data_IF_197901515063
#
_entry.id   IF_197901515063
#
_cell.length_a   1.000
_cell.length_b   1.000
_cell.length_c   1.000
_cell.angle_alpha   90.00
_cell.angle_beta   90.00
_cell.angle_gamma   90.00
#
_symmetry.space_group_name_H-M   'P 1'
#
loop_
_entity.id
_entity.type
_entity.pdbx_description
1 polymer ?
#
# COMPACT_ATOMS: atom_id res chain seq x y z
N UNK A 1 11.63 -3.93 6.04
CA UNK A 1 11.26 -2.95 4.70
C UNK A 1 10.01 -3.87 4.58
N UNK A 2 8.76 -2.68 3.31
CA UNK A 2 7.82 -3.12 3.44
C UNK A 2 7.58 -1.88 2.34
N UNK A 3 6.28 -2.19 1.02
CA UNK A 3 5.73 -1.49 1.02
C UNK A 3 4.34 -1.14 1.41
N UNK A 4 4.03 -0.08 0.79
CA UNK A 4 2.53 -0.14 0.49
C UNK A 4 1.74 0.38 -0.64
N UNK A 5 0.57 -0.30 -1.03
CA UNK A 5 0.62 -0.57 -2.11
C UNK A 5 -1.12 0.67 -2.38
N UNK A 6 -1.63 1.03 -3.20
CA UNK A 6 -2.60 1.51 -3.18
C UNK A 6 -3.35 1.85 -4.23
N UNK A 7 -4.48 1.91 -5.11
CA UNK A 7 -5.24 2.20 -5.97
C UNK A 7 -6.24 3.74 -5.93
N UNK A 8 -6.60 4.34 -7.04
CA UNK A 8 -7.32 5.59 -7.01
C UNK A 8 -7.52 5.84 -8.43
N UNK A 9 -8.95 6.40 -8.04
CA UNK A 9 -9.86 6.64 -9.35
C UNK A 9 -10.70 7.86 -9.38
N UNK A 10 -11.50 7.94 -10.27
CA UNK A 10 -11.85 9.30 -10.62
C UNK A 10 -12.96 9.85 -9.83
N UNK A 11 -13.56 8.77 -8.63
CA UNK A 11 -14.17 9.24 -8.06
C UNK A 11 -14.11 9.26 -6.27
N UNK A 12 -12.62 9.24 -6.37
CA UNK A 12 -12.13 9.49 -5.12
C UNK A 12 -11.79 11.27 -4.61
N UNK A 13 -12.17 11.65 -3.50
CA UNK A 13 -11.82 12.94 -2.85
C UNK A 13 -10.62 13.62 -2.95
N UNK A 14 -10.21 14.45 -3.27
CA UNK A 14 -8.52 14.77 -3.23
C UNK A 14 -8.23 14.90 -2.02
N UNK A 15 -9.26 15.26 -0.87
CA UNK A 15 -9.21 15.43 0.53
C UNK A 15 -8.98 14.67 0.70
N UNK A 16 -9.93 13.45 1.05
CA UNK A 16 -9.78 12.12 1.33
C UNK A 16 -8.72 11.37 0.84
N UNK A 17 -7.87 11.64 0.08
CA UNK A 17 -6.75 11.02 -0.63
C UNK A 17 -5.62 11.43 0.00
N UNK A 18 -5.52 12.95 0.43
CA UNK A 18 -4.64 14.13 0.98
C UNK A 18 -4.38 13.25 2.58
N UNK A 19 -5.62 13.17 3.11
CA UNK A 19 -5.69 12.87 4.60
C UNK A 19 -4.57 11.43 4.38
N UNK A 20 -5.29 10.54 4.12
CA UNK A 20 -4.96 9.27 3.49
C UNK A 20 -3.36 9.33 3.51
N UNK A 21 -2.90 9.50 2.76
CA UNK A 21 -1.28 10.33 2.20
C UNK A 21 -0.72 10.55 3.75
N UNK A 22 -1.24 11.74 4.30
CA UNK A 22 -0.59 12.11 5.91
C UNK A 22 -0.35 10.83 7.12
N UNK A 23 -1.52 10.58 7.28
CA UNK A 23 -1.71 9.29 7.76
C UNK A 23 -0.88 7.93 7.19
N UNK A 24 -0.33 8.09 6.64
CA UNK A 24 0.35 7.05 6.01
C UNK A 24 1.93 7.26 6.06
N UNK A 25 2.47 8.66 5.52
CA UNK A 25 3.94 9.17 5.38
C UNK A 25 4.32 10.37 6.60
N UNK A 26 3.16 10.96 7.11
CA UNK A 26 3.90 11.67 8.02
C UNK A 26 3.51 11.46 9.54
N UNK A 27 2.48 11.07 9.43
CA UNK A 27 1.59 10.75 11.26
C UNK A 27 2.35 9.12 11.88
N UNK A 28 2.85 7.87 10.62
CA UNK A 28 3.25 6.97 10.88
C UNK A 28 4.55 7.15 11.78
N UNK A 29 5.11 6.27 12.65
CA UNK A 29 5.85 5.55 13.67
C UNK A 29 6.95 5.40 12.79
N UNK A 30 6.28 4.48 12.05
CA UNK A 30 7.43 2.92 11.10
C UNK A 30 6.67 3.50 10.02
N UNK A 31 7.87 4.31 8.66
CA UNK A 31 7.40 4.84 7.63
C UNK A 31 7.67 3.60 6.67
N UNK A 32 6.94 3.60 5.48
CA UNK A 32 6.84 2.44 4.36
C UNK A 32 8.41 2.64 3.23
N UNK A 33 8.99 1.71 2.89
CA UNK A 33 9.94 1.66 2.31
C UNK A 33 9.85 2.17 0.84
N UNK A 34 8.93 1.90 0.28
CA UNK A 34 7.89 2.32 -0.73
C UNK A 34 6.60 2.50 -0.79
N UNK A 35 6.04 3.39 -1.73
CA UNK A 35 4.60 4.05 -1.88
C UNK A 35 4.32 3.57 -3.18
N UNK A 36 3.54 2.54 -3.75
CA UNK A 36 2.90 2.17 -4.88
C UNK A 36 1.56 2.35 -5.40
N UNK A 37 1.39 3.59 -5.79
CA UNK A 37 0.06 3.84 -6.46
C UNK A 37 -0.86 3.66 -7.82
N UNK A 38 -1.99 3.15 -8.02
CA UNK A 38 -2.29 2.82 -9.62
C UNK A 38 -3.12 3.75 -9.59
N UNK A 39 -3.25 4.24 -10.85
CA UNK A 39 -4.24 5.32 -11.03
C UNK A 39 -5.08 4.53 -12.37
N UNK A 40 -6.48 3.98 -11.38
CA UNK A 40 -6.88 3.04 -12.17
C UNK A 40 -8.32 3.93 -13.18
N UNK A 41 -7.51 4.86 -14.61
CA UNK A 41 -8.02 5.20 -15.39
C UNK A 41 -7.51 6.59 -15.15
N UNK A 42 -8.18 7.30 -16.17
CA UNK A 42 -7.83 9.01 -15.87
C UNK A 42 -8.97 9.14 -14.59
N UNK A 43 -8.03 10.61 -14.03
CA UNK A 43 -8.33 11.17 -12.83
C UNK A 43 -8.83 11.98 -13.69
N UNK A 44 -9.75 13.23 -12.37
CA UNK A 44 -9.66 13.94 -12.13
C UNK A 44 -7.96 15.10 -12.11
N UNK A 45 -8.54 16.49 -12.69
CA UNK A 45 -7.04 17.38 -12.68
C UNK A 45 -6.94 17.75 -11.10
N UNK A 46 -7.57 17.83 -9.91
CA UNK A 46 -7.63 18.19 -8.77
C UNK A 46 -6.76 16.66 -8.24
N UNK A 47 -7.32 15.69 -8.19
CA UNK A 47 -6.12 14.17 -8.34
C UNK A 47 -5.40 14.21 -8.85
N UNK A 48 -5.00 14.61 -10.03
CA UNK A 48 -3.69 14.56 -10.61
C UNK A 48 -3.05 15.60 -10.08
N UNK A 49 -3.47 17.02 -9.39
CA UNK A 49 -2.58 17.97 -8.95
C UNK A 49 -2.10 17.57 -7.36
N UNK A 50 -3.05 16.85 -6.87
CA UNK A 50 -2.45 16.75 -5.06
C UNK A 50 -1.37 15.24 -5.37
N UNK A 51 -1.83 14.20 -6.29
CA UNK A 51 -0.69 13.09 -6.65
C UNK A 51 0.92 13.68 -6.76
N UNK A 52 0.80 14.79 -7.69
CA UNK A 52 1.92 15.14 -8.03
C UNK A 52 2.67 16.26 -7.29
N UNK A 53 1.73 16.71 -6.31
CA UNK A 53 2.50 16.96 -4.78
C UNK A 53 3.17 16.17 -3.78
N UNK A 54 2.60 15.30 -3.92
CA UNK A 54 2.75 13.86 -3.02
C UNK A 54 4.33 13.29 -3.72
N UNK A 55 4.11 13.15 -4.76
CA UNK A 55 5.46 13.04 -5.97
C UNK A 55 6.55 14.07 -5.32
N UNK A 56 6.02 15.07 -5.56
CA UNK A 56 6.82 16.00 -5.71
C UNK A 56 8.11 15.83 -3.57
N UNK A 57 6.95 15.94 -2.89
CA UNK A 57 7.67 15.75 -1.45
C UNK A 57 8.22 14.59 -1.15
N UNK A 58 8.13 13.54 -1.92
CA UNK A 58 8.19 11.79 -1.51
C UNK A 58 9.38 11.32 -2.53
N UNK A 59 9.50 12.14 -3.48
CA UNK A 59 10.58 11.73 -4.48
C UNK A 59 10.17 9.83 -5.28
N UNK A 60 11.30 9.53 -5.30
CA UNK A 60 11.25 8.05 -5.34
C UNK A 60 10.78 7.11 -4.27
N UNK A 61 10.05 7.89 -3.09
CA UNK A 61 9.76 6.88 -2.60
C UNK A 61 8.04 6.36 -2.93
N UNK A 62 7.48 7.77 -3.97
CA UNK A 62 6.31 7.61 -4.20
C UNK A 62 6.40 6.78 -5.98
N UNK A 63 5.69 5.92 -6.60
CA UNK A 63 5.86 5.32 -7.33
C UNK A 63 4.73 5.33 -7.88
N UNK A 64 4.06 6.14 -9.39
CA UNK A 64 2.41 6.07 -9.67
C UNK A 64 2.44 5.09 -10.99
N UNK A 65 1.50 4.55 -11.41
CA UNK A 65 1.76 3.87 -12.36
C UNK A 65 0.02 4.60 -12.85
N UNK A 66 -0.04 4.70 -14.16
CA UNK A 66 -1.09 5.49 -14.87
C UNK A 66 -1.88 3.72 -15.57
N UNK A 67 -3.04 3.73 -15.19
CA UNK A 67 -3.37 2.61 -16.43
C UNK A 67 -4.43 3.47 -17.44
N UNK A 68 -4.92 2.89 -18.40
CA UNK A 68 -5.51 3.48 -19.44
C UNK A 68 -7.02 3.87 -19.30
N UNK A 69 -7.69 2.92 -18.47
CA UNK A 69 -8.92 2.54 -18.21
C UNK A 69 -8.88 2.28 -16.72
N UNK A 70 -10.21 2.68 -16.35
CA UNK A 70 -10.31 2.18 -14.95
C UNK A 70 -11.67 0.29 -15.16
N UNK A 71 -10.30 -0.66 -14.40
CA UNK A 71 -10.28 -1.54 -14.52
C UNK A 71 -10.68 -2.19 -13.20
N UNK A 72 -10.97 -1.24 -12.36
CA UNK A 72 -11.58 -1.57 -10.79
C UNK A 72 -10.59 -1.65 -10.03
N UNK A 73 -10.79 -1.49 -8.54
CA UNK A 73 -9.58 -1.47 -7.39
C UNK A 73 -9.16 -2.83 -7.00
N UNK A 74 -9.53 -4.30 -7.49
CA UNK A 74 -9.25 -5.23 -7.31
C UNK A 74 -8.04 -5.68 -8.27
N UNK A 75 -8.67 -5.02 -9.33
CA UNK A 75 -7.61 -5.74 -10.68
C UNK A 75 -6.26 -4.24 -10.82
N UNK A 76 -6.63 -3.46 -10.31
CA UNK A 76 -5.50 -2.12 -10.15
C UNK A 76 -4.44 -2.60 -9.15
N UNK A 77 -4.97 -3.17 -7.79
CA UNK A 77 -4.19 -3.37 -6.65
C UNK A 77 -3.60 -5.33 -6.97
N UNK A 78 -4.12 -5.79 -7.66
CA UNK A 78 -2.97 -6.88 -8.51
C UNK A 78 -2.09 -6.43 -9.32
N UNK A 79 -2.43 -5.37 -10.41
CA UNK A 79 -1.23 -4.92 -11.25
C UNK A 79 0.08 -4.56 -10.35
N UNK A 80 -0.27 -3.19 -9.47
CA UNK A 80 0.50 -3.07 -8.69
C UNK A 80 1.41 -3.67 -7.85
N UNK A 81 0.47 -4.91 -6.74
CA UNK A 81 1.36 -6.25 -6.50
C UNK A 81 2.56 -6.05 -7.13
N UNK A 82 2.66 -6.31 -8.32
CA UNK A 82 3.57 -6.67 -9.25
C UNK A 82 4.74 -5.82 -9.23
N UNK A 83 4.28 -4.71 -8.95
CA UNK A 83 5.60 -3.68 -9.01
C UNK A 83 6.20 -3.43 -7.70
N UNK A 84 5.62 -3.85 -6.61
CA UNK A 84 5.68 -3.70 -5.33
C UNK A 84 7.44 -4.73 -5.03
N UNK A 85 8.49 -4.10 -4.58
CA UNK A 85 9.75 -4.86 -4.58
C UNK A 85 9.64 -4.82 -3.02
N UNK A 86 8.84 -5.51 -2.42
CA UNK A 86 9.60 -6.13 -1.10
C UNK A 86 7.76 -7.21 -0.87
N UNK A 87 8.55 -7.91 -0.05
CA UNK A 87 7.92 -9.36 0.07
C UNK A 87 6.64 -9.22 1.26
N UNK A 88 6.36 -7.98 1.74
CA UNK A 88 5.53 -7.45 2.80
C UNK A 88 5.30 -6.16 2.25
N UNK A 89 3.64 -6.48 1.81
CA UNK A 89 2.71 -5.36 1.42
C UNK A 89 1.56 -5.12 2.12
N UNK A 90 1.76 -3.92 2.60
CA UNK A 90 0.37 -3.31 3.39
C UNK A 90 -0.31 -2.92 2.23
N UNK A 91 -1.40 -3.94 1.29
CA UNK A 91 -2.59 -2.75 0.78
C UNK A 91 -3.73 -1.77 1.77
N UNK A 92 -3.53 -0.71 1.04
CA UNK A 92 -4.49 0.54 1.96
C UNK A 92 -5.08 1.04 1.04
N UNK A 93 -6.20 1.46 0.92
CA UNK A 93 -7.72 2.18 0.81
C UNK A 93 -7.58 3.95 1.04
N UNK A 94 -7.95 4.64 -0.18
CA UNK A 94 -7.12 5.89 -0.34
C UNK A 94 -8.31 6.78 0.38
N UNK A 95 -9.58 6.36 1.17
CA UNK A 95 -9.94 7.11 2.21
C UNK A 95 -9.94 6.54 3.40
N UNK A 96 -9.15 5.51 4.05
CA UNK A 96 -8.72 5.21 5.32
C UNK A 96 -7.47 6.31 5.78
N UNK A 97 -7.56 6.51 7.31
CA UNK A 97 -7.12 7.24 7.92
C UNK A 97 -6.27 5.99 9.15
N UNK A 98 -5.06 6.11 9.11
CA UNK A 98 -3.94 4.88 9.19
C UNK A 98 -3.68 5.67 11.07
N UNK A 99 -4.16 5.21 11.93
CA UNK A 99 -2.97 5.68 13.40
C UNK A 99 -1.90 5.57 13.25
N UNK A 100 -1.01 5.92 14.38
CA UNK A 100 0.72 6.49 14.04
C UNK A 100 1.25 4.76 13.98
N UNK A 101 0.83 4.10 14.78
CA UNK A 101 1.51 2.93 15.50
C UNK A 101 1.29 1.66 14.40
N UNK A 102 0.41 2.03 13.43
CA UNK A 102 -0.61 0.88 12.90
C UNK A 102 0.85 0.11 12.24
N UNK A 103 1.78 0.45 11.45
CA UNK A 103 2.54 -0.76 10.67
C UNK A 103 3.58 -0.85 11.60
N UNK A 104 3.91 -0.40 12.51
CA UNK A 104 4.76 -0.83 13.74
C UNK A 104 4.17 -2.22 14.21
N UNK A 105 2.87 -1.88 14.96
CA UNK A 105 2.57 -3.00 15.63
C UNK A 105 1.85 -4.25 14.77
N UNK A 106 1.73 -4.08 13.18
CA UNK A 106 1.59 -5.40 12.57
C UNK A 106 2.54 -5.92 11.88
N UNK A 107 3.60 -5.17 11.85
CA UNK A 107 4.56 -5.83 11.79
C UNK A 107 5.43 -6.55 12.98
N UNK A 108 5.08 -5.76 13.90
CA UNK A 108 5.95 -6.60 15.27
C UNK A 108 5.00 -7.96 15.12
N UNK A 109 4.01 -8.06 15.10
CA UNK A 109 2.54 -9.04 14.92
C UNK A 109 3.39 -10.50 14.41
N UNK A 110 3.57 -9.66 12.67
CA UNK A 110 3.87 -10.79 11.67
C UNK A 110 4.79 -11.24 12.03
N UNK A 111 6.14 -10.57 12.81
CA UNK A 111 7.25 -11.32 13.03
C UNK A 111 7.14 -12.58 14.08
N UNK A 112 6.36 -11.89 15.21
CA UNK A 112 6.35 -12.81 16.12
C UNK A 112 5.22 -13.98 15.55
N UNK A 113 4.52 -14.38 14.71
CA UNK A 113 3.96 -15.22 14.09
C UNK A 113 5.12 -16.16 13.18
N UNK A 114 6.05 -15.12 12.52
CA UNK A 114 6.89 -16.08 11.86
C UNK A 114 7.38 -16.86 12.95
N UNK A 115 8.70 -15.98 13.62
CA UNK A 115 9.76 -16.60 15.16
C UNK A 115 8.57 -17.73 15.28
N UNK A 116 7.13 -17.43 16.18
CA UNK A 116 6.66 -19.09 16.34
C UNK A 116 6.62 -19.94 15.51
N UNK A 117 6.28 -19.89 14.38
CA UNK A 117 6.53 -20.95 12.91
C UNK A 117 7.55 -21.70 12.75
N UNK A 118 8.66 -20.79 13.11
CA UNK A 118 9.84 -21.42 12.63
C UNK A 118 10.96 -22.11 14.03
N UNK A 119 10.58 -21.72 15.13
CA UNK A 119 10.93 -22.41 15.85
C UNK A 119 10.04 -24.03 16.57
N UNK A 120 8.73 -24.09 15.65
CA UNK A 120 7.99 -25.40 15.86
C UNK A 120 8.52 -26.28 14.71
N UNK A 121 8.94 -26.06 13.97
CA UNK A 121 9.51 -27.25 12.10
C UNK A 121 8.11 -26.65 11.60
N UNK A 122 6.81 -26.32 11.81
CA UNK A 122 5.62 -25.98 11.28
C UNK A 122 5.11 -25.19 9.87
N UNK A 123 6.72 -24.61 9.36
CA UNK A 123 6.69 -23.73 8.55
C UNK A 123 6.04 -24.48 7.06
N UNK A 124 6.60 -25.71 6.85
CA UNK A 124 5.99 -26.71 5.85
C UNK A 124 5.04 -26.81 5.77
N UNK A 125 4.21 -26.66 6.57
CA UNK A 125 2.52 -26.68 7.06
C UNK A 125 1.91 -25.76 6.89
N UNK A 126 2.69 -24.43 6.91
CA UNK A 126 1.60 -23.29 6.67
C UNK A 126 1.71 -22.86 4.81
N UNK A 127 2.92 -23.16 4.34
CA UNK A 127 2.50 -22.87 2.95
C UNK A 127 1.92 -23.90 2.26
N UNK A 128 1.83 -24.95 2.69
CA UNK A 128 0.41 -25.77 2.19
C UNK A 128 -0.73 -24.82 2.43
N UNK A 129 -1.56 -24.22 3.46
CA UNK A 129 -2.22 -23.06 3.98
C UNK A 129 -2.46 -22.31 2.78
N UNK A 130 -1.26 -21.29 2.61
CA UNK A 130 -1.50 -20.14 1.74
C UNK A 130 -1.18 -20.86 0.20
N UNK A 131 -1.66 -21.29 0.21
CA UNK A 131 -1.10 -22.23 -1.78
C UNK A 131 -2.71 -22.60 -1.96
N UNK A 132 -3.41 -22.22 -0.91
CA UNK A 132 -5.18 -22.37 -0.89
C UNK A 132 -5.72 -21.30 -1.32
N UNK A 133 -5.44 -20.42 -2.02
CA UNK A 133 -6.67 -19.08 -2.24
C UNK A 133 -5.85 -18.04 -3.04
#
# INVERSE_FOLDING_TARGET
>A
MFSVLSSIYHKEQPEHFNTCMESIWDNQTLKPTEIVLIEDGPLTPELDQVIAQWQKKLGNVLRVTKLEKNVGTGKAKNIGLQECNYDIVSIVDTDDIYVPERFENRLNFYNKILKFLLLEDKFLNLLRILEIR
#
